data_IF_981382234941
#
_entry.id   IF_981382234941
#
_cell.length_a   1.000
_cell.length_b   1.000
_cell.length_c   1.000
_cell.angle_alpha   90.00
_cell.angle_beta   90.00
_cell.angle_gamma   90.00
#
_symmetry.space_group_name_H-M   'P 1'
#
loop_
_entity.id
_entity.type
_entity.pdbx_description
1 polymer ?
#
# COMPACT_ATOMS: atom_id res chain seq x y z
N UNK A 1 -1.16 -0.03 32.08
CA UNK A 1 0.58 -0.84 32.33
C UNK A 1 -0.10 -2.10 31.33
N UNK A 2 0.18 -2.06 29.77
CA UNK A 2 0.14 -3.33 29.17
C UNK A 2 1.58 -4.40 29.21
N UNK A 3 1.41 -5.00 30.29
CA UNK A 3 2.38 -6.37 30.55
C UNK A 3 2.18 -7.44 29.20
N UNK A 4 3.48 -7.71 29.16
CA UNK A 4 3.81 -8.84 28.11
C UNK A 4 3.33 -8.82 26.75
N UNK A 5 4.87 -8.58 26.25
CA UNK A 5 5.19 -9.30 24.68
C UNK A 5 6.32 -9.92 25.24
N UNK A 6 6.78 -11.57 25.47
CA UNK A 6 7.10 -12.20 25.71
C UNK A 6 7.65 -12.55 24.29
N UNK A 7 8.97 -11.91 23.94
CA UNK A 7 9.85 -12.45 22.42
C UNK A 7 9.98 -13.39 22.61
N UNK A 8 9.83 -14.49 21.48
CA UNK A 8 10.38 -15.47 21.94
C UNK A 8 10.78 -16.73 20.24
N UNK A 9 11.37 -15.81 19.53
CA UNK A 9 12.25 -16.31 18.00
C UNK A 9 13.18 -15.29 18.16
N UNK A 10 14.40 -16.12 17.43
CA UNK A 10 15.48 -15.16 17.49
C UNK A 10 15.29 -14.14 16.22
N UNK A 11 15.55 -12.81 15.94
CA UNK A 11 15.35 -12.28 14.89
C UNK A 11 16.42 -12.04 14.38
N UNK A 12 16.52 -11.83 12.74
CA UNK A 12 17.39 -12.15 11.85
C UNK A 12 18.56 -10.94 12.30
N UNK A 13 19.37 -10.64 11.77
CA UNK A 13 20.47 -9.54 12.38
C UNK A 13 19.62 -8.50 11.39
N UNK A 14 19.26 -7.09 11.80
CA UNK A 14 18.93 -5.99 11.23
C UNK A 14 19.82 -5.61 10.45
N UNK A 15 19.52 -4.88 9.04
CA UNK A 15 19.78 -4.39 8.15
C UNK A 15 21.13 -2.76 8.38
N UNK A 16 22.13 -2.72 7.90
CA UNK A 16 22.87 -1.65 8.40
C UNK A 16 22.19 -0.46 7.85
N UNK A 17 22.03 0.64 8.91
CA UNK A 17 21.12 1.67 8.83
C UNK A 17 22.03 2.84 8.34
N UNK A 18 21.24 3.06 6.89
CA UNK A 18 21.68 4.12 6.27
C UNK A 18 21.60 5.55 6.94
N UNK A 19 22.66 6.48 7.03
CA UNK A 19 22.29 8.12 7.51
C UNK A 19 21.76 8.40 7.52
N UNK A 20 20.77 9.70 7.94
CA UNK A 20 19.62 10.33 7.80
C UNK A 20 19.66 11.29 7.21
N UNK A 21 19.94 12.39 5.77
CA UNK A 21 19.72 13.46 5.36
C UNK A 21 18.25 13.48 4.80
N UNK A 22 18.45 14.91 5.41
CA UNK A 22 17.19 16.07 5.32
C UNK A 22 15.39 16.05 5.96
N UNK A 23 15.33 16.60 6.90
CA UNK A 23 14.00 16.74 7.45
C UNK A 23 12.48 17.49 6.49
N UNK A 24 12.24 16.93 5.55
CA UNK A 24 11.46 17.61 4.82
C UNK A 24 10.10 16.32 4.94
N UNK A 25 8.81 16.67 4.37
CA UNK A 25 7.82 15.35 4.71
C UNK A 25 8.06 14.25 4.26
N UNK A 26 8.46 14.36 3.55
CA UNK A 26 9.26 12.68 3.17
C UNK A 26 10.09 12.27 4.00
N UNK A 27 10.87 12.69 4.69
CA UNK A 27 11.36 11.80 6.12
C UNK A 27 10.15 11.02 6.80
N UNK A 28 9.06 11.81 6.42
CA UNK A 28 7.93 10.54 7.78
C UNK A 28 7.34 9.52 6.47
N UNK A 29 7.61 9.33 5.83
CA UNK A 29 7.24 8.44 4.49
C UNK A 29 7.90 7.40 4.33
N UNK A 30 9.37 7.92 4.90
CA UNK A 30 10.45 6.90 3.94
C UNK A 30 10.76 6.01 5.52
N UNK A 31 10.42 6.44 6.82
CA UNK A 31 10.61 6.06 7.77
C UNK A 31 9.44 5.28 8.20
N UNK A 32 8.37 5.21 8.21
CA UNK A 32 6.77 4.52 7.82
C UNK A 32 6.99 3.62 6.66
N UNK A 33 7.60 3.39 5.86
CA UNK A 33 8.04 1.97 5.05
C UNK A 33 8.92 1.56 5.65
N UNK A 34 10.18 2.05 6.52
CA UNK A 34 10.98 1.53 7.22
C UNK A 34 10.12 0.76 7.96
N UNK A 35 9.58 1.10 8.65
CA UNK A 35 8.86 0.66 9.75
C UNK A 35 7.97 -0.94 9.35
N UNK A 36 7.62 -0.34 8.29
CA UNK A 36 6.30 -1.67 7.63
C UNK A 36 7.82 -2.93 6.97
N UNK A 37 8.58 -2.36 6.73
CA UNK A 37 9.40 -3.45 6.22
C UNK A 37 10.41 -3.91 7.41
N UNK A 38 11.07 -3.93 8.58
CA UNK A 38 10.91 -3.92 9.70
C UNK A 38 10.40 -5.17 10.17
N UNK A 39 8.48 -4.47 10.19
CA UNK A 39 8.14 -5.69 10.70
C UNK A 39 7.54 -6.51 10.21
N UNK A 40 7.39 -6.49 8.67
CA UNK A 40 7.41 -7.16 7.78
C UNK A 40 7.95 -9.18 8.17
N UNK A 41 9.12 -8.11 7.89
CA UNK A 41 10.70 -9.46 8.45
C UNK A 41 10.37 -9.98 9.64
N UNK A 42 10.28 -9.57 10.42
CA UNK A 42 9.89 -9.53 11.99
C UNK A 42 8.73 -10.78 11.82
N UNK A 43 7.85 -10.77 10.84
CA UNK A 43 6.71 -11.62 11.05
C UNK A 43 6.61 -12.80 9.96
N UNK A 44 7.59 -12.71 9.07
CA UNK A 44 7.68 -13.64 7.66
C UNK A 44 6.94 -12.83 6.58
N UNK A 45 6.39 -11.44 6.44
CA UNK A 45 5.37 -11.49 6.05
C UNK A 45 6.12 -10.70 4.43
N UNK A 46 5.84 -10.76 3.13
CA UNK A 46 6.01 -10.03 2.59
C UNK A 46 5.57 -8.68 2.23
N UNK A 47 6.59 -7.60 1.92
CA UNK A 47 5.47 -5.92 1.38
C UNK A 47 5.90 -5.82 -0.07
N UNK A 48 4.95 -5.65 -0.25
CA UNK A 48 4.98 -5.27 -1.81
C UNK A 48 4.90 -4.32 -2.12
N UNK A 49 5.50 -3.14 -3.01
CA UNK A 49 5.42 -1.67 -3.10
C UNK A 49 4.94 -1.73 -4.56
N UNK A 50 3.51 -0.69 -5.09
CA UNK A 50 2.97 -0.68 -6.26
C UNK A 50 3.44 0.72 -6.33
N UNK A 51 3.05 0.69 -8.16
CA UNK A 51 3.67 2.26 -8.30
C UNK A 51 2.71 3.13 -7.71
N UNK A 52 3.52 4.46 -7.79
CA UNK A 52 2.65 5.53 -6.85
C UNK A 52 1.73 6.60 -7.41
N UNK A 53 1.69 6.25 -8.40
CA UNK A 53 0.68 6.83 -9.24
C UNK A 53 -0.42 6.18 -10.22
N UNK A 54 -0.65 4.88 -9.20
CA UNK A 54 -1.90 4.14 -9.65
C UNK A 54 -2.90 4.62 -9.18
N UNK A 55 -3.76 4.41 -10.64
CA UNK A 55 -5.11 5.32 -9.68
C UNK A 55 -6.25 4.40 -9.13
N UNK A 56 -5.76 3.77 -8.13
CA UNK A 56 -6.64 2.90 -7.35
C UNK A 56 -8.27 3.27 -7.26
N UNK A 57 -8.01 4.86 -6.88
CA UNK A 57 -9.47 5.60 -6.63
C UNK A 57 -10.36 5.51 -7.61
N UNK A 58 -9.94 5.95 -9.46
CA UNK A 58 -10.23 6.40 -10.36
C UNK A 58 -10.85 4.97 -11.09
N UNK A 59 -9.80 4.09 -10.93
CA UNK A 59 -10.25 3.22 -11.65
C UNK A 59 -11.10 1.85 -10.88
N UNK A 60 -11.96 1.42 -11.68
CA UNK A 60 -13.15 0.60 -11.11
C UNK A 60 -12.61 -1.01 -11.11
N UNK A 61 -12.69 -1.37 -9.85
CA UNK A 61 -12.44 -2.47 -9.25
C UNK A 61 -13.27 -3.84 -10.40
N UNK A 62 -14.30 -3.37 -10.39
CA UNK A 62 -15.12 -4.65 -11.54
C UNK A 62 -14.37 -4.61 -13.22
N UNK A 63 -14.94 -3.50 -13.56
CA UNK A 63 -14.81 -3.44 -15.26
C UNK A 63 -13.22 -2.89 -15.70
N UNK A 64 -12.51 -2.28 -14.50
CA UNK A 64 -11.13 -1.56 -15.39
C UNK A 64 -11.15 -0.19 -15.49
N UNK A 65 -12.31 0.21 -15.69
CA UNK A 65 -12.64 1.52 -16.24
C UNK A 65 -11.62 2.72 -15.31
N UNK A 66 -11.20 3.60 -16.41
CA UNK A 66 -10.28 4.70 -15.71
C UNK A 66 -11.21 5.99 -15.53
N UNK A 67 -11.93 6.87 -14.53
CA UNK A 67 -12.36 7.83 -14.72
C UNK A 67 -11.36 9.52 -14.88
N UNK A 68 -11.82 9.88 -15.97
CA UNK A 68 -10.77 11.42 -15.83
C UNK A 68 -10.41 12.18 -14.44
N UNK A 69 -11.69 12.28 -13.66
CA UNK A 69 -11.68 13.29 -12.32
C UNK A 69 -12.23 12.62 -11.88
N UNK A 70 -11.99 12.62 -10.67
CA UNK A 70 -12.56 12.20 -9.57
C UNK A 70 -11.99 13.27 -7.89
N UNK A 71 -13.01 14.11 -7.61
CA UNK A 71 -12.28 15.42 -6.65
C UNK A 71 -12.27 14.79 -5.73
N UNK A 72 -11.62 14.55 -4.53
CA UNK A 72 -11.21 14.04 -2.95
C UNK A 72 -12.46 14.16 -2.43
N UNK A 73 -13.59 15.27 -2.71
CA UNK A 73 -14.93 15.34 -1.78
C UNK A 73 -15.61 14.00 -2.25
N UNK A 74 -15.79 13.05 -3.97
CA UNK A 74 -16.60 12.28 -4.34
C UNK A 74 -16.15 11.34 -3.22
N UNK A 75 -17.38 10.76 -2.16
CA UNK A 75 -16.57 9.48 -1.45
C UNK A 75 -17.42 8.25 -2.17
N UNK A 76 -18.45 8.56 -2.32
CA UNK A 76 -19.22 7.29 -3.65
C UNK A 76 -19.81 7.65 -5.04
N UNK A 77 -19.19 6.85 -5.93
CA UNK A 77 -19.46 7.16 -7.23
C UNK A 77 -19.87 5.83 -7.93
N UNK A 78 -20.73 6.20 -9.40
CA UNK A 78 -21.20 5.07 -10.30
C UNK A 78 -20.29 4.54 -11.76
N UNK A 79 -19.48 3.57 -11.44
CA UNK A 79 -18.84 3.05 -12.96
C UNK A 79 -19.52 4.07 -14.09
N UNK A 80 -19.20 4.58 -14.88
CA UNK A 80 -19.64 5.59 -15.74
C UNK A 80 -19.89 4.15 -17.23
N UNK A 81 -18.98 3.20 -17.07
CA UNK A 81 -19.03 1.87 -18.20
C UNK A 81 -20.21 0.65 -17.80
N UNK A 82 -19.84 0.30 -16.00
CA UNK A 82 -20.48 -0.92 -16.09
C UNK A 82 -21.69 -0.48 -15.03
N UNK A 83 -21.74 0.65 -14.53
CA UNK A 83 -22.83 1.09 -13.30
C UNK A 83 -22.97 0.31 -11.73
N UNK A 84 -21.54 -0.03 -12.24
CA UNK A 84 -21.42 -0.52 -10.53
C UNK A 84 -21.17 0.88 -9.78
N UNK A 85 -21.93 0.64 -8.71
CA UNK A 85 -21.30 1.22 -7.12
C UNK A 85 -20.21 0.87 -6.65
N UNK A 86 -19.49 2.31 -6.21
CA UNK A 86 -17.92 2.31 -5.28
C UNK A 86 -18.39 3.15 -4.00
N UNK A 87 -18.17 2.57 -2.67
CA UNK A 87 -17.47 3.85 -1.93
C UNK A 87 -16.10 3.77 -2.63
N UNK A 88 -15.51 4.77 -2.69
CA UNK A 88 -13.95 5.34 -3.07
C UNK A 88 -12.87 4.07 -2.60
N UNK A 89 -13.02 4.49 -0.80
CA UNK A 89 -12.03 3.70 -0.50
C UNK A 89 -11.83 2.27 -0.55
N UNK A 90 -12.68 1.54 0.01
CA UNK A 90 -13.28 0.24 -0.40
C UNK A 90 -12.72 -0.39 -2.09
N UNK A 91 -13.35 0.83 -3.07
CA UNK A 91 -12.84 0.24 -4.18
C UNK A 91 -11.45 0.87 -4.41
N UNK A 92 -10.92 1.82 -3.67
CA UNK A 92 -9.18 1.66 -3.60
C UNK A 92 -8.20 0.61 -3.11
N UNK A 93 -9.13 0.22 -2.14
CA UNK A 93 -8.35 -1.07 -1.33
C UNK A 93 -8.09 -2.36 -2.32
N UNK A 94 -9.35 -2.97 -3.21
CA UNK A 94 -9.58 -3.53 -3.95
C UNK A 94 -8.41 -3.59 -5.28
N UNK A 95 -8.36 -2.73 -5.65
CA UNK A 95 -7.67 -2.57 -6.40
C UNK A 95 -6.18 -2.15 -6.24
N UNK A 96 -5.60 -2.14 -5.35
CA UNK A 96 -4.57 -1.85 -4.26
C UNK A 96 -4.07 -3.51 -4.49
N UNK A 97 -4.61 -4.20 -3.66
CA UNK A 97 -4.70 -5.77 -3.87
C UNK A 97 -4.32 -6.44 -4.90
N UNK A 98 -5.28 -6.06 -6.50
CA UNK A 98 -5.34 -6.67 -7.34
C UNK A 98 -3.75 -6.56 -8.06
N UNK A 99 -3.19 -4.78 -8.04
CA UNK A 99 -2.03 -4.33 -8.04
C UNK A 99 -0.76 -4.88 -7.71
N UNK A 100 -0.64 -5.19 -6.18
CA UNK A 100 -0.11 -6.36 -5.32
C UNK A 100 0.29 -7.52 -5.63
N UNK A 101 -0.77 -8.19 -6.05
CA UNK A 101 -1.12 -9.79 -6.72
C UNK A 101 -0.73 -9.48 -8.07
N UNK A 102 -0.62 -8.92 -8.74
CA UNK A 102 0.05 -8.64 -10.36
C UNK A 102 1.65 -8.16 -9.88
N UNK A 103 1.92 -7.85 -9.19
CA UNK A 103 3.35 -7.30 -8.96
C UNK A 103 3.93 -8.85 -8.54
N UNK A 104 3.53 -9.41 -7.01
CA UNK A 104 4.37 -10.87 -6.86
C UNK A 104 4.03 -12.14 -7.78
N UNK A 105 3.33 -11.66 -9.07
CA UNK A 105 3.31 -12.95 -9.64
C UNK A 105 3.82 -12.95 -11.14
N UNK A 106 3.86 -11.32 -11.29
CA UNK A 106 4.81 -11.34 -12.46
C UNK A 106 6.45 -10.91 -12.28
N UNK A 107 6.56 -10.49 -11.17
CA UNK A 107 7.88 -10.24 -10.20
C UNK A 107 8.66 -8.86 -10.81
N UNK A 108 7.44 -8.20 -10.83
CA UNK A 108 7.45 -6.86 -11.55
C UNK A 108 8.62 -6.12 -10.11
N UNK A 109 9.75 -6.06 -10.03
CA UNK A 109 10.38 -5.10 -9.15
C UNK A 109 10.91 -3.64 -9.91
N UNK A 110 10.42 -2.62 -9.18
CA UNK A 110 10.43 -1.39 -9.69
C UNK A 110 11.44 -0.53 -8.97
#
# INVERSE_FOLDING_TARGET
SVKNMVKNHNPPPSPPGRGARGVGSDANWGELVRQLEYKADWYGRELIKIDRYFPSSKRCSNCGHIVEKLPLSVREWDCPECGRHHDRDINASVNILAAGGAVSVCGARF
#
